data_IF_001411996110
#
_entry.id   IF_001411996110
#
_cell.length_a   1.000
_cell.length_b   1.000
_cell.length_c   1.000
_cell.angle_alpha   90.00
_cell.angle_beta   90.00
_cell.angle_gamma   90.00
#
_symmetry.space_group_name_H-M   'P 1'
#
loop_
_entity.id
_entity.type
_entity.pdbx_description
1 polymer ?
#
# COMPACT_ATOMS: atom_id res chain seq x y z
N UNK A 1 -4.61 -8.94 2.48
CA UNK A 1 -3.96 -7.48 1.69
C UNK A 1 -4.22 -7.55 0.19
N UNK A 2 -4.15 -8.94 -0.50
CA UNK A 2 -5.11 -8.83 -1.85
C UNK A 2 -6.41 -8.79 -1.62
N UNK A 3 -7.23 -9.41 -0.84
CA UNK A 3 -8.79 -8.75 -0.85
C UNK A 3 -8.72 -7.44 -0.61
N UNK A 4 -8.16 -7.13 0.29
CA UNK A 4 -7.61 -5.08 0.70
C UNK A 4 -7.61 -4.67 -0.50
N UNK A 5 -6.83 -4.73 -1.01
CA UNK A 5 -6.24 -4.46 -2.29
C UNK A 5 -7.66 -4.18 -3.47
N UNK A 6 -7.84 -5.63 -3.83
CA UNK A 6 -9.04 -5.69 -4.60
C UNK A 6 -10.52 -4.96 -4.11
N UNK A 7 -10.93 -4.65 -2.61
CA UNK A 7 -11.89 -3.58 -2.71
C UNK A 7 -11.85 -2.72 -2.82
N UNK A 8 -10.13 -2.25 -2.84
CA UNK A 8 -10.09 -0.77 -2.66
C UNK A 8 -10.01 -0.51 -4.54
N UNK A 9 -9.52 -1.39 -5.22
CA UNK A 9 -9.90 -1.10 -6.53
C UNK A 9 -10.85 -1.16 -7.29
N UNK A 10 -11.97 -2.16 -6.71
CA UNK A 10 -13.41 -2.34 -6.96
C UNK A 10 -14.15 -0.57 -6.82
N UNK A 11 -13.69 0.25 -5.70
CA UNK A 11 -14.12 1.18 -5.01
C UNK A 11 -14.04 2.20 -5.90
N UNK A 12 -12.63 1.98 -5.99
CA UNK A 12 -12.35 3.65 -7.23
C UNK A 12 -12.96 3.64 -8.25
N UNK A 13 -12.74 2.06 -9.10
CA UNK A 13 -13.65 1.79 -10.34
C UNK A 13 -15.12 2.54 -10.44
N UNK A 14 -15.94 1.70 -8.92
CA UNK A 14 -17.26 1.92 -8.98
C UNK A 14 -17.44 3.77 -8.69
N UNK A 15 -16.52 4.55 -8.09
CA UNK A 15 -16.69 5.87 -8.35
C UNK A 15 -16.26 6.50 -9.54
N UNK A 16 -15.36 6.10 -10.11
CA UNK A 16 -15.09 6.45 -11.75
C UNK A 16 -16.36 6.60 -12.63
N UNK A 17 -17.16 5.10 -12.45
CA UNK A 17 -18.19 5.08 -13.11
C UNK A 17 -18.95 5.71 -12.74
N UNK A 18 -19.46 6.56 -12.13
CA UNK A 18 -20.21 7.63 -11.08
C UNK A 18 -20.06 8.90 -11.69
N UNK A 19 -18.46 8.92 -12.53
CA UNK A 19 -18.08 10.20 -12.97
C UNK A 19 -17.53 11.15 -11.85
N UNK A 20 -16.78 10.40 -10.28
CA UNK A 20 -15.95 11.33 -9.29
C UNK A 20 -14.39 10.28 -9.92
N UNK A 21 -13.76 10.80 -10.03
CA UNK A 21 -12.32 10.35 -10.24
C UNK A 21 -11.86 10.95 -8.85
N UNK A 22 -10.64 9.85 -8.41
CA UNK A 22 -9.84 9.77 -7.25
C UNK A 22 -8.73 9.77 -7.48
N UNK A 23 -8.29 10.92 -6.96
CA UNK A 23 -7.10 11.43 -7.19
C UNK A 23 -5.68 10.52 -6.58
N UNK A 24 -4.34 10.33 -7.23
CA UNK A 24 -3.45 8.98 -6.64
C UNK A 24 -3.45 9.75 -5.61
N UNK A 25 -3.15 10.88 -4.32
CA UNK A 25 -2.73 11.23 -3.61
C UNK A 25 -3.83 10.82 -2.22
N UNK A 26 -4.82 11.10 -2.44
CA UNK A 26 -5.87 10.34 -2.15
C UNK A 26 -6.17 9.28 -1.76
N UNK A 27 -6.02 8.74 -2.93
CA UNK A 27 -5.57 6.50 -2.85
C UNK A 27 -4.55 6.49 -2.29
N UNK A 28 -3.55 6.61 -1.88
CA UNK A 28 -2.22 6.63 -1.57
C UNK A 28 -2.63 6.86 0.20
N UNK A 29 -2.78 7.80 0.43
CA UNK A 29 -3.68 8.00 1.85
C UNK A 29 -4.80 7.03 2.57
N UNK A 30 -5.92 7.23 1.71
CA UNK A 30 -6.55 6.05 1.84
C UNK A 30 -6.27 4.49 2.54
N UNK A 31 -4.92 3.84 1.47
CA UNK A 31 -4.31 2.65 1.62
C UNK A 31 -4.10 2.74 2.71
N UNK A 32 -2.74 3.62 3.02
CA UNK A 32 -1.44 4.13 4.10
C UNK A 32 -2.62 4.04 5.08
N UNK A 33 -3.38 4.52 5.77
CA UNK A 33 -4.07 4.87 6.31
C UNK A 33 -4.78 4.07 6.86
N UNK A 34 -5.49 2.75 6.19
CA UNK A 34 -5.85 1.70 6.62
C UNK A 34 -5.04 0.49 6.84
N UNK A 35 -3.92 0.55 7.18
CA UNK A 35 -2.47 -0.26 7.20
C UNK A 35 -2.49 -0.83 9.17
N UNK A 36 -2.47 -1.63 9.07
CA UNK A 36 -2.21 -1.93 10.80
C UNK A 36 -0.69 -1.80 10.86
N UNK A 37 -0.32 -1.60 12.56
CA UNK A 37 1.07 -1.22 13.19
C UNK A 37 2.01 -1.78 12.48
N UNK A 38 1.90 -3.25 12.04
CA UNK A 38 2.95 -4.10 11.85
C UNK A 38 3.19 -3.71 10.06
N UNK A 39 2.60 -2.46 9.54
CA UNK A 39 2.86 -2.33 8.21
C UNK A 39 4.05 -1.07 8.47
N UNK A 40 4.09 -0.43 9.51
CA UNK A 40 4.73 0.77 9.94
C UNK A 40 6.08 1.09 9.12
N UNK A 41 7.05 0.63 8.96
CA UNK A 41 8.28 0.45 8.62
C UNK A 41 7.68 1.10 7.10
N UNK A 42 7.22 0.09 6.62
CA UNK A 42 6.51 0.07 4.77
C UNK A 42 6.25 1.52 4.69
N UNK A 43 5.20 2.06 5.52
CA UNK A 43 4.34 3.14 5.14
C UNK A 43 5.51 4.29 5.44
N UNK A 44 6.43 4.43 6.34
CA UNK A 44 7.76 5.33 6.37
C UNK A 44 8.45 5.66 5.57
N UNK A 45 8.79 4.37 4.56
CA UNK A 45 9.42 4.36 3.65
C UNK A 45 8.94 4.99 2.12
N UNK A 46 7.28 4.39 2.01
CA UNK A 46 6.47 5.15 1.53
C UNK A 46 6.37 6.88 1.33
N UNK A 47 6.33 7.02 2.41
CA UNK A 47 5.93 8.42 2.75
C UNK A 47 7.60 9.29 2.77
N UNK A 48 8.45 8.67 2.69
CA UNK A 48 9.44 9.27 2.59
C UNK A 48 10.23 9.26 0.81
N UNK A 49 9.70 7.75 0.12
CA UNK A 49 9.61 8.31 -1.40
C UNK A 49 8.85 9.54 -1.98
N UNK A 50 7.44 9.41 -1.54
CA UNK A 50 6.41 10.08 -1.90
C UNK A 50 7.03 11.79 -1.58
N UNK A 51 7.62 11.83 -1.25
CA UNK A 51 8.31 13.66 -0.58
C UNK A 51 9.14 13.87 -1.64
N UNK A 52 9.72 13.13 -2.76
CA UNK A 52 10.28 12.87 -3.19
C UNK A 52 9.95 12.62 -5.04
N UNK A 53 8.66 12.99 -4.86
CA UNK A 53 7.74 12.75 -6.09
C UNK A 53 7.42 13.82 -6.32
N UNK A 54 7.91 14.71 -7.33
CA UNK A 54 6.84 16.23 -7.85
C UNK A 54 5.46 15.86 -8.39
N UNK A 55 5.66 14.90 -9.16
CA UNK A 55 4.17 14.48 -9.79
C UNK A 55 3.29 13.47 -9.62
N UNK A 56 2.90 13.76 -8.19
CA UNK A 56 2.22 12.55 -8.19
C UNK A 56 1.14 11.55 -9.35
N UNK A 57 0.92 12.27 -10.11
CA UNK A 57 0.04 10.97 -11.33
C UNK A 57 1.24 10.53 -11.87
N UNK A 58 2.62 10.78 -11.95
CA UNK A 58 3.74 9.53 -11.99
C UNK A 58 3.85 8.74 -11.15
N UNK A 59 3.25 9.10 -10.13
CA UNK A 59 3.71 7.88 -9.26
C UNK A 59 3.04 6.56 -9.86
N UNK A 60 4.19 5.56 -9.55
CA UNK A 60 3.92 3.83 -10.13
C UNK A 60 2.88 3.12 -8.73
N UNK A 61 1.43 3.28 -8.93
CA UNK A 61 0.54 2.91 -8.20
C UNK A 61 0.63 0.87 -8.11
N UNK A 62 1.06 0.84 -8.94
CA UNK A 62 1.43 -1.09 -9.35
C UNK A 62 2.43 -1.23 -8.50
N UNK A 63 3.55 -0.99 -8.94
CA UNK A 63 4.62 -0.96 -7.89
C UNK A 63 4.10 -0.52 -5.98
N UNK A 64 3.51 0.58 -6.02
CA UNK A 64 3.19 0.47 -4.78
C UNK A 64 2.21 -0.57 -3.95
N UNK A 65 1.62 -0.99 -5.09
CA UNK A 65 0.63 -2.45 -4.99
C UNK A 65 1.30 -3.60 -4.20
N UNK A 66 2.25 -3.46 -5.64
CA UNK A 66 3.32 -4.84 -5.34
C UNK A 66 4.53 -5.07 -4.01
N UNK A 67 4.81 -4.01 -3.87
CA UNK A 67 5.30 -3.74 -2.46
C UNK A 67 4.35 -3.75 -0.83
N UNK A 68 3.33 -3.57 -0.89
CA UNK A 68 2.30 -4.01 -0.10
C UNK A 68 2.00 -5.49 0.16
N UNK A 69 1.78 -6.48 -1.15
CA UNK A 69 1.19 -7.78 -1.31
C UNK A 69 2.89 -8.06 -0.82
N UNK A 70 4.33 -7.44 -1.29
CA UNK A 70 5.25 -8.76 -0.40
C UNK A 70 5.50 -8.46 0.83
N UNK A 71 5.49 -7.39 1.06
CA UNK A 71 5.43 -6.59 2.89
C UNK A 71 4.58 -7.86 3.39
N UNK A 72 3.13 -7.87 3.09
CA UNK A 72 1.93 -8.82 3.86
C UNK A 72 2.81 -10.42 3.71
N UNK A 73 3.40 -10.64 2.67
CA UNK A 73 3.67 -12.24 2.68
C UNK A 73 5.40 -12.52 3.74
N UNK A 74 6.13 -11.20 3.77
CA UNK A 74 7.35 -10.91 5.10
C UNK A 74 6.92 -11.39 6.29
N UNK A 75 5.18 -10.18 6.65
CA UNK A 75 5.04 -10.34 7.52
C UNK A 75 4.21 -11.95 8.26
N UNK A 76 3.51 -12.12 7.04
CA UNK A 76 3.13 -13.70 7.36
C UNK A 76 4.56 -14.58 8.17
N UNK A 77 5.17 -14.62 7.13
CA UNK A 77 6.79 -15.89 7.25
C UNK A 77 7.07 -15.43 8.95
N UNK A 78 7.40 -14.30 9.07
CA UNK A 78 7.58 -13.83 10.44
C UNK A 78 6.97 -14.31 11.64
N UNK A 79 5.50 -14.35 11.56
CA UNK A 79 4.73 -14.96 12.18
C UNK A 79 4.62 -16.47 12.44
N UNK A 80 4.92 -17.04 11.27
CA UNK A 80 4.55 -18.52 11.08
C UNK A 80 5.91 -19.08 11.94
N UNK A 81 7.38 -18.46 11.64
CA UNK A 81 8.90 -18.73 11.89
C UNK A 81 9.44 -17.33 12.86
N UNK A 82 8.99 -17.43 13.93
CA UNK A 82 9.65 -16.23 14.81
C UNK A 82 11.16 -16.23 15.05
N UNK A 83 12.02 -17.55 14.69
CA UNK A 83 13.42 -17.47 14.88
C UNK A 83 14.37 -16.78 13.40
N UNK A 84 13.56 -16.68 12.47
CA UNK A 84 14.13 -16.33 11.04
C UNK A 84 14.32 -14.54 11.62
N UNK A 85 13.37 -14.44 12.07
CA UNK A 85 13.52 -12.52 12.82
C UNK A 85 14.40 -12.38 13.48
N UNK A 86 15.37 -13.23 14.25
CA UNK A 86 16.62 -13.14 15.06
C UNK A 86 17.69 -12.93 14.19
N UNK A 87 17.93 -13.74 12.86
CA UNK A 87 18.84 -13.01 11.81
C UNK A 87 19.31 -12.41 10.43
N UNK A 88 18.10 -11.12 11.25
CA UNK A 88 17.86 -10.34 9.90
C UNK A 88 18.48 -8.66 10.80
#
# INVERSE_FOLDING_TARGET
MEEYIYRIRQLVDDLKSKGRDYPKDVLLALVLTGLTSEYKILVSNINQSLRAVEDIDSYDMDAFFANLIDESKRLKTIDTDPDTALLA
#
